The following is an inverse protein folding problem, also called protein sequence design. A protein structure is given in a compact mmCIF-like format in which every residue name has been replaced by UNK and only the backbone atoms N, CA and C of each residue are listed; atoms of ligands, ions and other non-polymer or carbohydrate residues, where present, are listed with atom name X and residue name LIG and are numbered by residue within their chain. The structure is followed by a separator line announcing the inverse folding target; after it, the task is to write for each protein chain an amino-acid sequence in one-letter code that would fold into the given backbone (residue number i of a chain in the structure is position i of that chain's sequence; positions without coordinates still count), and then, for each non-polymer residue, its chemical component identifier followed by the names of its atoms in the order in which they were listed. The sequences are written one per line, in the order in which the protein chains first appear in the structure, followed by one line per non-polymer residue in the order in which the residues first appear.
data_IF_677143732931
#
_entry.id   IF_677143732931
#
_cell.length_a   1.000
_cell.length_b   1.000
_cell.length_c   1.000
_cell.angle_alpha   90.00
_cell.angle_beta   90.00
_cell.angle_gamma   90.00
#
_symmetry.space_group_name_H-M   'P 1'
#
loop_
_entity.id
_entity.type
_entity.pdbx_description
1 polymer ?
#
# COMPACT_ATOMS: atom_id res chain seq x y z
N UNK A 1 22.39 40.19 13.81
CA UNK A 1 20.97 40.41 13.58
C UNK A 1 20.67 39.22 12.29
N UNK A 2 20.93 38.28 12.74
CA UNK A 2 20.39 36.94 11.92
C UNK A 2 19.11 36.34 11.59
N UNK A 3 18.23 36.54 10.46
CA UNK A 3 17.00 36.48 10.76
C UNK A 3 16.96 34.85 10.11
N UNK A 4 16.61 33.93 11.10
CA UNK A 4 16.43 32.60 10.80
C UNK A 4 14.92 32.33 10.24
N UNK A 5 15.02 32.35 8.64
CA UNK A 5 13.45 31.59 8.71
C UNK A 5 13.83 30.57 8.39
N UNK A 6 13.05 29.64 8.76
CA UNK A 6 12.64 28.45 8.99
C UNK A 6 11.20 28.03 8.09
N UNK A 7 11.92 27.69 6.47
CA UNK A 7 10.72 27.51 5.76
C UNK A 7 10.97 25.55 5.82
N UNK A 8 10.21 25.53 6.83
CA UNK A 8 10.16 23.80 6.81
C UNK A 8 9.43 23.61 5.39
N UNK A 9 9.85 23.07 4.35
CA UNK A 9 9.37 22.25 2.88
C UNK A 9 9.12 20.99 3.77
N UNK A 10 8.01 20.50 4.29
CA UNK A 10 8.05 18.73 4.46
C UNK A 10 7.96 18.45 3.21
N UNK A 11 9.16 17.47 3.06
CA UNK A 11 9.18 17.39 1.93
C UNK A 11 7.63 16.32 1.06
N UNK A 12 6.87 16.29 0.27
CA UNK A 12 5.72 15.52 0.12
C UNK A 12 6.65 13.94 -0.51
N UNK A 13 5.93 13.62 0.56
CA UNK A 13 6.33 11.66 0.56
C UNK A 13 5.50 11.27 -0.74
N UNK A 14 5.79 11.15 -1.70
CA UNK A 14 4.60 10.30 -2.62
C UNK A 14 4.46 9.09 -1.94
N UNK A 15 2.87 8.93 -2.13
CA UNK A 15 2.39 7.65 -2.21
C UNK A 15 2.83 6.84 -2.26
N UNK A 16 3.22 5.50 -1.38
CA UNK A 16 3.66 4.41 -1.53
C UNK A 16 2.08 3.06 -0.57
N UNK A 17 2.56 2.09 -1.56
CA UNK A 17 1.75 0.83 -1.50
C UNK A 17 3.09 -0.11 -1.54
N UNK A 18 3.09 -1.26 -0.43
CA UNK A 18 3.79 -1.90 0.07
C UNK A 18 3.47 -3.05 -0.01
N UNK A 19 3.57 -4.29 -0.64
CA UNK A 19 2.83 -5.72 -0.64
C UNK A 19 4.09 -6.57 -0.55
N UNK A 20 3.48 -7.28 0.22
CA UNK A 20 4.01 -8.67 1.48
C UNK A 20 4.21 -9.56 0.61
N UNK A 21 5.27 -10.20 -0.16
CA UNK A 21 5.13 -11.29 -0.75
C UNK A 21 6.58 -12.42 -0.36
N UNK A 22 6.43 -12.83 0.87
CA UNK A 22 7.34 -13.15 2.22
C UNK A 22 6.88 -14.90 2.91
N UNK A 23 7.77 -14.98 3.53
CA UNK A 23 7.36 -16.81 4.43
C UNK A 23 6.09 -16.99 4.79
N UNK A 24 5.33 -15.29 5.22
CA UNK A 24 3.92 -15.61 6.10
C UNK A 24 2.56 -14.78 4.87
N UNK A 25 3.10 -14.62 3.39
CA UNK A 25 2.02 -13.90 2.46
C UNK A 25 1.97 -14.43 1.30
N UNK A 26 1.24 -15.04 0.60
CA UNK A 26 1.79 -15.53 -0.93
C UNK A 26 1.90 -16.96 -0.93
N UNK A 27 1.58 -17.66 0.31
CA UNK A 27 1.70 -19.18 0.83
C UNK A 27 0.87 -19.99 0.39
N UNK A 28 0.54 -20.49 -0.73
CA UNK A 28 -0.51 -21.30 -1.29
C UNK A 28 -0.56 -22.92 -0.75
N UNK A 29 0.80 -23.36 -0.24
CA UNK A 29 1.34 -24.83 0.91
C UNK A 29 0.76 -24.26 1.93
N UNK A 30 0.44 -23.18 2.51
CA UNK A 30 0.14 -22.88 4.01
C UNK A 30 -0.67 -22.63 4.37
N UNK A 31 -2.30 -22.82 2.76
CA UNK A 31 -3.52 -22.16 3.12
C UNK A 31 -3.57 -20.83 3.01
N UNK A 32 -2.65 -20.22 2.56
CA UNK A 32 -2.97 -18.73 2.23
C UNK A 32 -3.21 -18.88 0.63
N UNK A 33 -3.71 -17.61 0.47
CA UNK A 33 -3.72 -16.76 -1.24
C UNK A 33 -2.73 -16.03 -2.07
N UNK A 34 -2.74 -16.93 -2.98
CA UNK A 34 -1.44 -16.22 -3.69
C UNK A 34 -1.49 -14.85 -3.72
N UNK A 35 -0.25 -14.22 -3.74
CA UNK A 35 -0.04 -12.93 -4.29
C UNK A 35 -0.06 -12.10 -5.55
N UNK A 36 -0.88 -11.49 -6.22
CA UNK A 36 -1.03 -11.27 -7.66
C UNK A 36 0.24 -10.75 -8.40
N UNK A 37 1.49 -11.04 -7.96
CA UNK A 37 2.59 -9.61 -7.96
C UNK A 37 2.46 -9.31 -9.25
N UNK A 38 2.43 -10.03 -10.32
CA UNK A 38 2.33 -9.81 -11.98
C UNK A 38 1.62 -9.05 -12.51
N UNK A 39 -0.34 -9.08 -11.76
CA UNK A 39 -1.15 -8.37 -12.27
C UNK A 39 -0.85 -6.96 -11.44
N UNK A 40 -0.11 -6.95 -10.25
CA UNK A 40 0.02 -5.73 -9.45
C UNK A 40 0.97 -4.71 -10.12
N UNK A 41 1.86 -5.38 -10.83
CA UNK A 41 3.35 -4.74 -11.88
C UNK A 41 2.79 -4.37 -13.17
N UNK A 42 2.14 -5.60 -13.48
CA UNK A 42 1.64 -5.02 -15.33
C UNK A 42 0.55 -3.48 -15.04
N UNK A 43 -0.68 -3.78 -13.97
CA UNK A 43 -1.44 -2.46 -13.83
C UNK A 43 -0.57 -1.46 -13.36
N UNK A 44 0.28 -0.96 -12.60
CA UNK A 44 1.23 -0.11 -12.42
C UNK A 44 1.87 0.58 -13.69
N UNK A 45 2.39 -0.30 -14.92
CA UNK A 45 2.75 0.19 -15.68
C UNK A 45 1.61 0.51 -16.83
N UNK A 46 0.82 0.19 -17.19
CA UNK A 46 -0.63 0.10 -18.05
C UNK A 46 -1.17 1.82 -17.60
N UNK A 47 -1.55 1.43 -16.49
CA UNK A 47 -1.93 2.84 -15.63
C UNK A 47 -0.70 4.01 -15.44
N UNK A 48 0.37 4.02 -15.63
CA UNK A 48 1.18 4.71 -15.45
C UNK A 48 1.38 5.44 -14.27
N UNK A 49 1.23 4.70 -13.23
CA UNK A 49 1.09 4.77 -11.80
C UNK A 49 2.27 5.17 -11.14
N UNK A 50 3.52 4.67 -11.58
CA UNK A 50 4.84 4.90 -10.83
C UNK A 50 5.23 6.26 -10.08
N UNK A 51 4.55 7.50 -11.08
CA UNK A 51 5.36 8.50 -11.21
C UNK A 51 4.24 9.11 -10.04
N UNK A 52 3.16 8.98 -9.81
CA UNK A 52 2.46 9.44 -8.15
C UNK A 52 2.16 8.53 -7.20
N UNK A 53 2.11 7.40 -7.62
CA UNK A 53 1.69 6.28 -6.33
C UNK A 53 2.94 5.11 -6.68
N UNK A 54 3.81 4.90 -5.44
CA UNK A 54 5.01 3.82 -5.59
C UNK A 54 4.69 2.52 -5.21
N UNK A 55 4.71 1.82 -6.32
CA UNK A 55 4.36 -0.07 -5.68
C UNK A 55 6.10 -0.55 -5.31
N UNK A 56 5.50 -1.01 -4.21
CA UNK A 56 6.75 -1.74 -3.37
C UNK A 56 6.40 -3.51 -3.36
N UNK A 57 7.11 -4.14 -3.91
CA UNK A 57 7.11 -5.95 -4.03
C UNK A 57 8.01 -6.14 -2.82
N UNK A 58 7.93 -6.33 -1.39
CA UNK A 58 8.52 -6.54 -0.21
C UNK A 58 8.57 -8.09 0.12
N UNK A 59 9.70 -9.04 0.30
CA UNK A 59 9.73 -9.95 0.99
C UNK A 59 9.15 -10.19 2.57
N UNK A 60 9.01 -8.91 3.57
CA UNK A 60 8.21 -9.02 4.73
C UNK A 60 8.27 -7.31 5.17
N UNK A 61 6.66 -7.41 5.56
CA UNK A 61 6.45 -6.25 5.90
C UNK A 61 6.99 -6.39 7.16
N UNK A 62 6.79 -7.28 7.93
CA UNK A 62 6.65 -7.21 9.63
C UNK A 62 5.49 -7.83 10.13
N UNK A 63 4.61 -7.66 10.59
CA UNK A 63 3.52 -8.35 11.17
C UNK A 63 3.01 -10.06 10.56
N UNK A 64 3.51 -10.48 10.86
CA UNK A 64 3.53 -11.82 10.99
C UNK A 64 2.09 -12.53 11.34
N UNK A 65 1.24 -11.88 12.32
CA UNK A 65 0.52 -12.38 12.87
C UNK A 65 -0.67 -12.06 11.94
N UNK A 66 -1.21 -11.45 10.47
CA UNK A 66 -1.28 -11.57 9.35
C UNK A 66 -0.88 -12.23 8.43
N UNK A 67 -1.57 -12.48 7.76
CA UNK A 67 -1.33 -13.49 5.95
C UNK A 67 -1.43 -11.87 5.06
N UNK A 68 -0.68 -12.16 3.91
CA UNK A 68 -1.11 -11.08 2.96
C UNK A 68 -1.39 -9.77 3.05
N UNK A 69 -0.01 -9.42 3.67
CA UNK A 69 -0.26 -8.00 4.01
C UNK A 69 0.57 -7.05 3.24
N UNK A 70 -0.88 -5.77 3.07
CA UNK A 70 -0.27 -4.56 2.18
C UNK A 70 -0.02 -3.11 3.35
N UNK A 71 0.98 -2.65 2.79
CA UNK A 71 1.03 -1.26 4.03
C UNK A 71 0.55 -0.42 3.06
N UNK A 72 0.32 0.75 3.27
CA UNK A 72 -0.29 2.02 2.36
C UNK A 72 0.31 3.60 3.12
N UNK A 73 0.88 4.15 2.74
CA UNK A 73 1.42 5.18 2.96
C UNK A 73 1.06 6.67 2.54
N UNK A 74 0.83 7.10 2.67
CA UNK A 74 0.20 8.56 2.24
C UNK A 74 0.47 9.66 2.90
N UNK A 75 1.06 10.91 3.05
CA UNK A 75 1.99 11.57 3.95
C UNK A 75 2.15 11.04 5.59
N UNK A 76 1.53 11.24 6.14
CA UNK A 76 2.09 10.47 7.40
C UNK A 76 1.58 9.57 8.03
N UNK A 77 -0.20 9.11 7.22
CA UNK A 77 -0.94 8.28 7.38
C UNK A 77 -0.11 7.23 7.01
N UNK A 78 -0.36 5.62 7.88
CA UNK A 78 0.05 4.69 7.60
C UNK A 78 -1.47 3.66 7.81
N UNK A 79 -1.81 2.91 6.75
CA UNK A 79 -3.23 1.98 6.32
C UNK A 79 -2.29 0.52 6.70
N UNK A 80 -2.47 0.00 7.14
CA UNK A 80 -2.32 -2.00 7.31
C UNK A 80 -3.27 -2.71 7.22
N UNK A 81 -3.27 -3.16 6.38
CA UNK A 81 -4.20 -4.55 5.18
C UNK A 81 -3.83 -5.79 5.42
N UNK A 82 -4.66 -6.65 5.60
CA UNK A 82 -4.17 -8.26 6.35
C UNK A 82 -5.48 -8.80 5.47
N UNK A 83 -4.60 -10.26 5.40
CA UNK A 83 -6.07 -11.13 5.33
C UNK A 83 -6.32 -11.05 3.42
N UNK A 84 -5.57 -10.30 3.20
CA UNK A 84 -6.29 -9.86 1.32
C UNK A 84 -5.76 -11.15 0.42
N UNK A 85 -7.45 -10.80 -0.13
CA UNK A 85 -7.59 -12.22 -1.51
C UNK A 85 -7.11 -11.12 -2.74
N UNK A 86 -7.91 -11.24 -3.89
CA UNK A 86 -7.53 -11.23 -5.62
C UNK A 86 -8.75 -9.88 -5.38
N UNK A 87 -9.35 -9.61 -4.88
CA UNK A 87 -10.87 -8.85 -5.13
C UNK A 87 -10.10 -7.63 -4.18
N UNK A 88 -9.36 -7.88 -3.18
CA UNK A 88 -8.76 -6.37 -2.52
C UNK A 88 -7.20 -6.14 -3.18
N UNK A 89 -6.81 -6.74 -3.66
CA UNK A 89 -5.71 -6.35 -4.50
C UNK A 89 -6.23 -5.43 -6.15
N UNK A 90 -7.46 -5.96 -6.52
CA UNK A 90 -7.96 -4.82 -7.09
C UNK A 90 -7.95 -3.99 -6.70
N UNK A 91 -9.21 -3.60 -5.74
CA UNK A 91 -9.71 -2.21 -4.67
C UNK A 91 -8.37 -1.71 -4.84
N UNK A 92 -7.61 -2.26 -4.36
CA UNK A 92 -5.94 -1.22 -3.94
C UNK A 92 -5.15 -0.69 -5.51
N UNK A 93 -5.83 -1.45 -6.74
CA UNK A 93 -5.01 -1.01 -8.03
C UNK A 93 -5.83 0.22 -8.38
N UNK A 94 -7.36 -0.08 -8.41
CA UNK A 94 -8.56 1.10 -8.32
C UNK A 94 -7.93 2.15 -7.57
N UNK A 95 -7.94 2.23 -6.44
CA UNK A 95 -7.79 2.99 -4.82
C UNK A 95 -6.25 3.99 -5.47
N UNK A 96 -5.20 3.09 -5.89
CA UNK A 96 -3.99 3.86 -6.66
C UNK A 96 -4.61 4.74 -7.57
N UNK A 97 -5.08 4.44 -8.55
CA UNK A 97 -5.44 5.37 -9.98
C UNK A 97 -6.18 6.18 -9.18
N UNK A 98 -7.07 6.15 -8.28
CA UNK A 98 -8.37 7.73 -7.53
C UNK A 98 -7.02 8.67 -6.88
N UNK A 99 -5.72 8.38 -6.35
CA UNK A 99 -4.80 8.88 -5.58
C UNK A 99 -3.98 9.26 -6.62
N UNK A 100 -3.95 8.95 -7.51
CA UNK A 100 -2.77 9.19 -8.81
C UNK A 100 -3.45 10.83 -9.18
N UNK A 101 -5.12 10.69 -9.41
CA UNK A 101 -5.72 12.01 -10.39
C UNK A 101 -6.07 13.15 -8.99
N UNK A 102 -6.15 12.45 -7.65
CA UNK A 102 -6.51 13.14 -6.25
C UNK A 102 -6.18 12.78 -4.89
N UNK A 103 -5.06 13.07 -4.89
CA UNK A 103 -4.62 12.86 -3.32
C UNK A 103 -5.26 13.09 -2.25
N UNK A 104 -5.84 14.63 -2.28
CA UNK A 104 -6.74 15.01 -1.17
C UNK A 104 -7.90 14.65 -0.44
N UNK A 105 -8.29 13.65 -1.46
CA UNK A 105 -9.65 13.26 -0.73
C UNK A 105 -9.96 11.86 -0.97
N UNK A 106 -9.17 10.78 -1.49
CA UNK A 106 -9.40 9.81 -1.45
C UNK A 106 -9.94 8.93 -0.26
N UNK A 107 -11.17 8.43 -0.15
CA UNK A 107 -11.37 7.69 1.17
C UNK A 107 -10.61 6.12 0.74
N UNK A 108 -10.82 5.35 1.70
CA UNK A 108 -10.30 4.14 1.63
C UNK A 108 -11.54 3.34 0.90
N UNK A 109 -11.67 2.42 -0.23
CA UNK A 109 -12.43 1.46 -0.09
C UNK A 109 -13.40 0.52 1.10
N UNK A 110 -14.25 0.51 0.60
CA UNK A 110 -14.91 -0.23 1.97
C UNK A 110 -14.39 -1.58 1.86
N UNK A 111 -14.02 -2.16 0.95
CA UNK A 111 -13.37 -3.60 1.07
C UNK A 111 -12.59 -3.67 2.07
N UNK A 112 -11.39 -2.91 1.45
CA UNK A 112 -10.07 -2.56 2.00
C UNK A 112 -10.28 -1.90 3.77
N UNK A 113 -11.56 -1.12 4.04
CA UNK A 113 -11.71 -0.66 5.37
C UNK A 113 -12.02 -2.12 6.46
N UNK A 114 -12.64 -3.35 6.01
CA UNK A 114 -12.60 -4.32 6.45
C UNK A 114 -11.67 -5.38 6.64
N UNK A 115 -10.30 -5.04 6.03
CA UNK A 115 -9.01 -5.97 6.09
C UNK A 115 -8.16 -4.84 6.80
N UNK A 116 -9.07 -3.73 7.31
CA UNK A 116 -7.59 -2.53 8.26
C UNK A 116 -7.24 -3.60 9.52
N UNK A 117 -6.09 -3.64 9.82
CA UNK A 117 -5.64 -4.09 11.22
C UNK A 117 -4.97 -2.59 11.87
N UNK A 118 -4.51 -3.02 13.41
CA UNK A 118 -3.47 -2.56 13.95
C UNK A 118 -2.53 -3.08 14.35
N UNK A 119 -0.95 -2.90 13.55
CA UNK A 119 0.18 -4.50 14.07
C UNK A 119 0.12 -4.40 15.59
N UNK A 120 0.33 -5.21 16.16
CA UNK A 120 0.93 -5.39 17.49
C UNK A 120 2.38 -5.02 17.67
N UNK A 121 2.64 -3.72 18.40
CA UNK A 121 4.06 -3.66 18.87
C UNK A 121 4.50 -4.60 19.67
#
# INVERSE_FOLDING_TARGET
MFEYRFDSEVPILQPKIAVCNGCCCGRVDKGNKEIPVQKLKQAWKEKNLGNDVKLSISTCLGPCSRNNVSLITIDSNRIWLGSLEEEHYDSIIDWAQQISVNSEHTEIPENLKSQRFIPLS
#
